data_IF_917347035811
#
_entry.id   IF_917347035811
#
_cell.length_a   1.000
_cell.length_b   1.000
_cell.length_c   1.000
_cell.angle_alpha   90.00
_cell.angle_beta   90.00
_cell.angle_gamma   90.00
#
_symmetry.space_group_name_H-M   'P 1'
#
loop_
_entity.id
_entity.type
_entity.pdbx_description
1 polymer ?
#
# COMPACT_ATOMS: atom_id res chain seq x y z
N UNK A 1 17.93 -1.80 -3.04
CA UNK A 1 18.74 -1.48 -5.04
C UNK A 1 17.82 -2.44 -5.66
N UNK A 2 18.18 -3.49 -5.26
CA UNK A 2 17.71 -4.46 -6.09
C UNK A 2 16.23 -4.44 -7.17
N UNK A 3 14.99 -4.27 -6.08
CA UNK A 3 13.51 -3.50 -6.17
C UNK A 3 13.59 -2.72 -7.55
N UNK A 4 14.53 -1.32 -7.69
CA UNK A 4 14.79 0.02 -8.89
C UNK A 4 15.30 -0.98 -9.68
N UNK A 5 15.98 -1.48 -9.84
CA UNK A 5 16.52 -2.54 -11.01
C UNK A 5 15.81 -3.15 -11.95
N UNK A 6 15.09 -3.97 -11.30
CA UNK A 6 13.98 -5.13 -11.74
C UNK A 6 12.57 -3.83 -12.21
N UNK A 7 12.48 -2.89 -11.51
CA UNK A 7 11.50 -1.23 -12.08
C UNK A 7 12.09 -1.17 -13.82
N UNK A 8 13.37 -0.77 -13.60
CA UNK A 8 13.92 -0.49 -14.64
C UNK A 8 13.52 -1.11 -15.83
N UNK A 9 14.22 -2.97 -15.55
CA UNK A 9 14.36 -3.76 -16.50
C UNK A 9 13.07 -3.96 -17.13
N UNK A 10 11.90 -3.21 -16.57
CA UNK A 10 10.26 -3.54 -16.86
C UNK A 10 9.99 -5.12 -16.31
N UNK A 11 11.03 -5.76 -15.21
CA UNK A 11 10.72 -6.46 -14.54
C UNK A 11 10.13 -7.08 -13.38
N UNK A 12 8.24 -6.28 -13.47
CA UNK A 12 6.86 -5.96 -12.75
C UNK A 12 7.45 -7.70 -11.81
N UNK A 13 7.13 -8.80 -11.48
CA UNK A 13 7.18 -9.65 -11.19
C UNK A 13 8.48 -9.63 -9.88
N UNK A 14 9.49 -9.66 -10.41
CA UNK A 14 10.53 -9.42 -9.33
C UNK A 14 10.77 -8.17 -9.12
N UNK A 15 10.31 -7.05 -9.44
CA UNK A 15 10.08 -6.05 -8.52
C UNK A 15 8.85 -6.12 -7.53
N UNK A 16 7.93 -6.70 -8.01
CA UNK A 16 7.10 -6.39 -7.09
C UNK A 16 7.22 -7.53 -5.82
N UNK A 17 8.17 -8.84 -6.06
CA UNK A 17 9.06 -9.87 -4.65
C UNK A 17 9.84 -8.86 -4.47
N UNK A 18 10.74 -8.46 -5.19
CA UNK A 18 11.94 -7.46 -4.09
C UNK A 18 11.51 -6.80 -2.79
N UNK A 19 10.58 -5.54 -3.73
CA UNK A 19 9.66 -4.93 -2.36
C UNK A 19 8.83 -5.60 -1.40
N UNK A 20 8.35 -6.67 -1.40
CA UNK A 20 7.28 -7.22 -0.67
C UNK A 20 8.78 -8.20 0.26
N UNK A 21 9.79 -8.19 -0.01
CA UNK A 21 10.78 -8.93 0.74
C UNK A 21 11.58 -7.83 1.77
N UNK A 22 12.00 -6.13 1.13
CA UNK A 22 12.31 -5.26 1.70
C UNK A 22 11.22 -4.91 2.86
N UNK A 23 9.62 -5.22 2.50
CA UNK A 23 8.83 -4.50 3.61
C UNK A 23 8.96 -5.22 4.65
N UNK A 24 9.01 -6.74 4.47
CA UNK A 24 9.21 -7.55 5.53
C UNK A 24 10.73 -7.33 6.18
N UNK A 25 11.56 -7.47 6.03
CA UNK A 25 12.49 -6.64 6.69
C UNK A 25 12.78 -5.62 7.22
N UNK A 26 12.42 -4.84 6.83
CA UNK A 26 11.75 -3.15 7.57
C UNK A 26 10.96 -3.72 8.35
N UNK A 27 9.38 -4.59 8.57
CA UNK A 27 8.79 -4.86 9.83
C UNK A 27 9.90 -5.32 10.35
N UNK A 28 10.49 -6.04 10.66
CA UNK A 28 11.42 -7.10 11.84
C UNK A 28 12.28 -6.18 12.61
N UNK A 29 12.66 -4.65 12.13
CA UNK A 29 12.90 -3.96 12.82
C UNK A 29 12.12 -2.71 13.56
N UNK A 30 10.70 -3.36 14.00
CA UNK A 30 10.14 -2.84 14.89
C UNK A 30 9.92 -0.99 15.26
N UNK A 31 10.31 -0.48 14.15
CA UNK A 31 10.36 1.08 14.64
C UNK A 31 9.65 1.60 13.82
N UNK A 32 8.99 2.78 13.97
CA UNK A 32 8.29 3.81 13.55
C UNK A 32 8.49 4.17 12.10
N UNK A 33 10.00 4.90 11.92
CA UNK A 33 10.74 4.88 10.81
C UNK A 33 10.54 3.82 9.99
N UNK A 34 11.19 2.64 10.20
CA UNK A 34 11.10 1.54 9.54
C UNK A 34 9.66 0.90 9.11
N UNK A 35 8.71 1.30 10.14
CA UNK A 35 7.35 0.62 9.16
C UNK A 35 6.43 1.64 8.33
N UNK A 36 6.70 2.85 8.35
CA UNK A 36 6.74 4.11 7.23
C UNK A 36 7.20 3.48 5.61
N UNK A 37 8.64 3.01 6.44
CA UNK A 37 9.24 2.46 4.55
C UNK A 37 8.70 1.25 4.48
N UNK A 38 8.62 0.38 5.24
CA UNK A 38 7.96 -1.20 4.85
C UNK A 38 6.30 -0.96 4.51
N UNK A 39 5.83 0.30 4.67
CA UNK A 39 4.27 -0.03 4.16
C UNK A 39 4.32 1.28 2.49
N UNK A 40 5.22 1.96 2.00
CA UNK A 40 6.01 2.58 0.89
C UNK A 40 6.52 1.07 0.18
N UNK A 41 7.16 0.68 0.66
CA UNK A 41 7.57 -0.91 0.19
C UNK A 41 6.60 -1.71 -0.42
N UNK A 42 5.20 -1.87 0.55
CA UNK A 42 4.21 -2.78 0.36
C UNK A 42 3.35 -1.72 -1.35
N UNK A 43 3.20 -0.43 -1.16
CA UNK A 43 2.45 0.37 -1.68
C UNK A 43 3.05 -0.19 -2.93
N UNK A 44 4.84 0.56 -3.68
CA UNK A 44 5.40 -0.19 -4.25
C UNK A 44 5.11 -1.43 -5.01
N UNK A 45 5.67 -2.50 -4.43
CA UNK A 45 4.97 -3.71 -4.56
C UNK A 45 3.76 -3.96 -5.52
N UNK A 46 2.57 -3.50 -4.58
CA UNK A 46 1.22 -3.22 -4.98
C UNK A 46 1.09 -2.89 -6.14
N UNK A 47 1.69 -1.94 -6.70
CA UNK A 47 1.32 -1.27 -8.12
C UNK A 47 2.45 -1.67 -8.98
N UNK A 48 3.39 -2.87 -8.83
CA UNK A 48 3.82 -3.31 -9.57
C UNK A 48 3.21 -4.56 -9.85
N UNK A 49 2.67 -5.39 -8.89
CA UNK A 49 1.62 -6.23 -9.28
C UNK A 49 0.35 -5.53 -10.58
N UNK A 50 0.03 -4.64 -10.19
CA UNK A 50 -0.82 -3.71 -10.80
C UNK A 50 -0.20 -3.85 -12.51
N UNK A 51 0.42 -3.46 -12.46
CA UNK A 51 0.96 -3.70 -14.32
C UNK A 51 0.82 -4.36 -15.03
N UNK A 52 0.66 -5.92 -14.59
CA UNK A 52 0.75 -7.24 -14.80
C UNK A 52 -0.67 -7.96 -14.62
N UNK A 53 -1.43 -6.88 -14.14
CA UNK A 53 -2.49 -7.49 -13.54
C UNK A 53 -3.74 -8.57 -14.79
N UNK A 54 -3.34 -8.07 -16.19
CA UNK A 54 -3.89 -8.74 -17.07
C UNK A 54 -3.56 -10.40 -17.12
N UNK A 55 -1.98 -10.84 -16.55
CA UNK A 55 -1.95 -11.78 -16.32
C UNK A 55 -1.77 -12.25 -14.53
N UNK A 56 -1.95 -11.59 -13.78
CA UNK A 56 -2.27 -11.79 -12.56
C UNK A 56 -2.61 -13.43 -12.15
N UNK A 57 -1.88 -14.01 -11.65
CA UNK A 57 -2.85 -15.06 -10.97
C UNK A 57 -3.80 -14.64 -9.56
N UNK A 58 -4.45 -15.85 -9.11
CA UNK A 58 -5.59 -15.51 -7.78
C UNK A 58 -4.47 -15.18 -6.15
N UNK A 59 -3.53 -15.79 -6.52
CA UNK A 59 -2.35 -15.67 -5.47
C UNK A 59 -1.57 -14.35 -5.47
N UNK A 60 -1.50 -14.04 -6.96
CA UNK A 60 -0.75 -12.28 -7.13
C UNK A 60 -1.96 -11.47 -6.71
N UNK A 61 -2.94 -11.68 -6.76
CA UNK A 61 -4.48 -10.88 -6.56
C UNK A 61 -4.51 -10.66 -4.91
N UNK A 62 -4.60 -11.62 -4.67
CA UNK A 62 -4.70 -12.26 -2.98
C UNK A 62 -3.43 -11.33 -2.26
N UNK A 63 -2.14 -11.46 -2.77
CA UNK A 63 -0.91 -10.74 -2.50
C UNK A 63 -1.08 -9.47 -2.30
N UNK A 64 -2.02 -8.64 -3.72
CA UNK A 64 -1.94 -6.86 -3.77
C UNK A 64 -2.59 -6.63 -2.72
N UNK A 65 -4.07 -7.19 -2.25
CA UNK A 65 -5.03 -6.69 -1.70
C UNK A 65 -4.57 -7.09 -0.03
N UNK A 66 -3.60 -7.67 0.17
CA UNK A 66 -3.14 -7.82 1.63
C UNK A 66 -1.66 -7.12 1.32
N UNK A 67 -1.12 -6.84 0.48
CA UNK A 67 -0.29 -5.44 0.17
C UNK A 67 -0.75 -4.29 0.73
N UNK A 68 -1.71 -3.86 0.14
CA UNK A 68 -2.57 -2.49 -0.13
C UNK A 68 -2.92 -2.59 1.28
N UNK A 69 -4.17 -3.33 1.73
CA UNK A 69 -4.70 -4.01 3.51
C UNK A 69 -3.29 -3.17 4.15
N UNK A 70 -2.45 -3.89 4.30
CA UNK A 70 -1.07 -3.78 5.35
C UNK A 70 -0.53 -1.98 5.33
N UNK A 71 -0.34 -1.24 4.14
CA UNK A 71 0.10 -0.28 3.66
C UNK A 71 -1.09 0.27 4.91
N UNK A 72 -2.34 0.65 4.29
CA UNK A 72 -3.45 1.06 4.99
C UNK A 72 -3.14 1.03 6.40
N UNK A 73 -2.76 0.41 7.61
CA UNK A 73 -2.87 -0.34 8.19
C UNK A 73 -1.21 0.57 8.92
N UNK A 74 -0.58 0.45 8.19
CA UNK A 74 0.70 1.21 8.97
C UNK A 74 1.20 2.35 8.80
N UNK A 75 0.27 3.11 7.83
CA UNK A 75 0.29 4.50 7.81
C UNK A 75 -0.41 5.06 8.56
N UNK A 76 -1.56 4.50 8.71
CA UNK A 76 -2.81 4.84 9.74
C UNK A 76 -2.34 4.66 11.30
N UNK A 77 -1.29 3.88 11.25
CA UNK A 77 -0.81 3.65 12.41
C UNK A 77 0.37 4.63 12.91
N UNK A 78 0.79 5.44 12.01
CA UNK A 78 2.06 6.07 12.18
C UNK A 78 1.26 7.44 11.65
N UNK A 79 0.04 8.16 12.14
CA UNK A 79 -0.66 9.36 11.74
C UNK A 79 -0.03 9.86 10.63
N UNK A 80 -0.03 8.99 9.56
CA UNK A 80 0.10 9.49 8.23
C UNK A 80 -1.30 9.38 7.20
N UNK A 81 -2.49 9.97 7.64
CA UNK A 81 -3.53 9.89 6.71
C UNK A 81 -3.74 9.75 5.74
N UNK A 82 -3.12 11.05 5.07
CA UNK A 82 -2.83 10.98 3.49
C UNK A 82 -2.41 9.96 2.60
N UNK A 83 -1.38 9.22 3.23
CA UNK A 83 -0.83 8.12 2.30
C UNK A 83 -1.77 6.81 2.76
N UNK A 84 -2.44 7.10 3.83
CA UNK A 84 -3.57 6.29 4.29
C UNK A 84 -4.55 6.19 3.42
N UNK A 85 -5.06 7.21 3.02
CA UNK A 85 -6.31 7.94 2.26
C UNK A 85 -5.73 7.15 0.86
N UNK A 86 -4.49 7.63 0.34
CA UNK A 86 -4.26 7.10 -0.87
C UNK A 86 -4.10 5.53 -1.52
N UNK A 87 -3.44 4.71 -0.12
CA UNK A 87 -3.87 3.17 -0.21
C UNK A 87 -5.49 2.64 -0.27
N UNK A 88 -5.92 3.03 0.61
CA UNK A 88 -7.48 3.00 0.45
C UNK A 88 -8.16 3.45 -1.04
N UNK A 89 -7.53 4.39 -1.62
CA UNK A 89 -8.40 4.63 -2.65
C UNK A 89 -7.81 3.92 -4.05
N UNK A 90 -6.09 2.92 -3.94
CA UNK A 90 -6.04 2.56 -4.85
C UNK A 90 -6.31 0.86 -4.44
N UNK A 91 -6.60 0.70 -3.20
CA UNK A 91 -7.10 -0.45 -3.08
C UNK A 91 -8.69 -0.98 -3.45
N UNK A 92 -9.19 0.18 -3.32
CA UNK A 92 -11.06 0.52 -3.99
C UNK A 92 -10.54 0.67 -5.35
N UNK A 93 -9.91 0.97 -6.31
CA UNK A 93 -9.72 1.13 -7.91
C UNK A 93 -9.60 -0.73 -8.16
N UNK A 94 -8.73 -1.13 -7.07
CA UNK A 94 -7.96 -2.88 -7.59
C UNK A 94 -9.26 -3.11 -6.84
N UNK A 95 -10.55 -3.27 -6.24
CA UNK A 95 -11.59 -3.98 -5.97
C UNK A 95 -12.45 -3.80 -7.49
N UNK A 96 -12.88 -2.61 -7.92
CA UNK A 96 -13.54 -2.02 -8.82
C UNK A 96 -13.10 -2.66 -10.42
N UNK A 97 -11.76 -3.06 -10.38
CA UNK A 97 -10.79 -3.78 -11.66
C UNK A 97 -10.97 -5.36 -11.18
N UNK A 98 -11.48 -6.11 -10.60
CA UNK A 98 -12.47 -7.65 -10.15
C UNK A 98 -13.59 -7.02 -10.46
N UNK A 99 -14.23 -6.60 -10.24
CA UNK A 99 -15.67 -6.56 -9.94
C UNK A 99 -15.99 -6.33 -8.73
N UNK A 100 -15.82 -6.35 -7.81
CA UNK A 100 -15.77 -6.33 -6.02
C UNK A 100 -16.47 -4.83 -5.90
N UNK A 101 -17.83 -4.76 -6.22
CA UNK A 101 -18.19 -3.21 -6.13
C UNK A 101 -18.25 -2.83 -4.54
N UNK A 102 -19.01 -3.85 -4.28
CA UNK A 102 -19.10 -3.56 -2.72
C UNK A 102 -18.27 -3.46 -1.54
N UNK A 103 -16.76 -3.69 -1.76
CA UNK A 103 -15.59 -3.59 -1.36
C UNK A 103 -14.89 -2.36 -1.65
N UNK A 104 -15.02 -2.14 -3.05
CA UNK A 104 -14.44 -0.87 -3.08
C UNK A 104 -15.21 0.06 -2.50
N UNK A 105 -16.42 0.41 -2.71
CA UNK A 105 -17.08 1.23 -1.77
C UNK A 105 -16.86 1.52 -0.65
N UNK A 106 -16.39 0.39 0.01
CA UNK A 106 -16.02 0.47 1.50
C UNK A 106 -14.73 0.80 1.40
N UNK A 107 -14.03 0.96 0.90
CA UNK A 107 -12.47 1.16 0.67
C UNK A 107 -12.78 3.00 0.14
N UNK A 108 -13.32 3.01 -1.32
CA UNK A 108 -13.39 4.63 -0.92
C UNK A 108 -14.27 5.57 0.40
N UNK A 109 -15.43 5.17 1.11
CA UNK A 109 -15.45 5.76 2.34
C UNK A 109 -14.64 5.58 3.20
N UNK A 110 -13.46 4.50 3.65
CA UNK A 110 -12.74 4.70 4.48
C UNK A 110 -11.59 5.87 3.83
N UNK A 111 -11.30 6.07 2.67
CA UNK A 111 -10.51 7.11 2.35
C UNK A 111 -10.77 8.41 2.35
N UNK A 112 -12.04 8.40 2.07
CA UNK A 112 -12.70 9.83 2.59
C UNK A 112 -12.87 10.12 3.73
N UNK A 113 -12.95 9.33 4.91
CA UNK A 113 -13.01 9.47 6.33
C UNK A 113 -11.31 9.71 6.92
N UNK A 114 -10.48 9.29 6.27
CA UNK A 114 -9.25 9.58 6.18
C UNK A 114 -8.43 11.32 5.72
N UNK A 115 -8.94 11.18 4.34
CA UNK A 115 -9.31 12.60 3.65
C UNK A 115 -10.02 13.28 4.65
N UNK A 116 -10.78 13.10 5.43
CA UNK A 116 -11.74 14.34 6.44
C UNK A 116 -11.09 14.57 7.64
N UNK A 117 -10.04 13.89 7.61
CA UNK A 117 -9.72 13.92 9.23
C UNK A 117 -8.41 15.19 9.45
N UNK A 118 -9.16 16.36 10.04
CA UNK A 118 -7.46 17.09 10.30
C UNK A 118 -6.51 17.03 10.66
N UNK A 119 -5.57 17.24 9.81
CA UNK A 119 -4.61 16.77 10.62
C UNK A 119 -3.95 17.45 12.05
N UNK A 120 -3.84 16.79 13.34
CA UNK A 120 -3.51 17.23 14.08
C UNK A 120 -2.34 17.40 14.64
N UNK A 121 -2.19 18.86 14.43
CA UNK A 121 -0.75 19.45 14.50
C UNK A 121 -0.64 19.51 15.97
N UNK A 122 0.64 18.96 16.54
CA UNK A 122 0.98 19.09 17.98
C UNK A 122 0.55 20.46 18.47
N UNK A 123 0.04 20.70 19.24
CA UNK A 123 -0.33 21.85 19.78
C UNK A 123 1.49 22.63 20.79
N UNK A 124 1.68 23.37 19.94
CA UNK A 124 2.44 24.27 20.80
C UNK A 124 2.44 24.59 22.47
N UNK A 125 3.07 23.61 23.29
CA UNK A 125 2.66 23.54 25.00
C UNK A 125 3.23 24.90 25.42
N UNK A 126 2.25 25.97 25.54
CA UNK A 126 2.52 27.18 26.35
C UNK A 126 3.21 27.17 27.44
#
# INVERSE_FOLDING_TARGET
MASLSYVLAKNWRKAAAAFGNEAIQRLKRRSPPAELVAAVALLASARCYRKIQDNADEGEVAAIKLALQKAVSLFAKNDDMQSAATCCKELAEFHEEQRELHAAVHCFLQAKDYYGKPCQLPHPSS
#
